data_IF_274827472857
#
_entry.id   IF_274827472857
#
_cell.length_a   1.000
_cell.length_b   1.000
_cell.length_c   1.000
_cell.angle_alpha   90.00
_cell.angle_beta   90.00
_cell.angle_gamma   90.00
#
_symmetry.space_group_name_H-M   'P 1'
#
loop_
_entity.id
_entity.type
_entity.pdbx_description
1 polymer ?
#
# COMPACT_ATOMS: atom_id res chain seq x y z
N UNK A 1 -17.14 17.85 -4.98
CA UNK A 1 -17.39 16.34 -5.45
C UNK A 1 -16.94 15.21 -5.16
N UNK A 2 -18.01 14.58 -4.64
CA UNK A 2 -16.99 13.26 -4.40
C UNK A 2 -16.48 12.35 -4.61
N UNK A 3 -17.12 12.07 -6.40
CA UNK A 3 -16.84 10.77 -7.20
C UNK A 3 -15.11 11.54 -7.52
N UNK A 4 -15.09 12.53 -7.81
CA UNK A 4 -13.50 12.78 -8.11
C UNK A 4 -12.47 12.40 -7.21
N UNK A 5 -12.47 12.22 -5.31
CA UNK A 5 -12.39 12.20 -4.75
C UNK A 5 -11.82 10.12 -4.51
N UNK A 6 -13.23 9.48 -5.10
CA UNK A 6 -13.20 8.66 -4.74
C UNK A 6 -11.97 7.82 -6.25
N UNK A 7 -12.25 8.68 -7.30
CA UNK A 7 -11.67 8.67 -8.71
C UNK A 7 -10.33 8.34 -8.41
N UNK A 8 -9.63 9.06 -7.57
CA UNK A 8 -8.05 9.69 -7.33
C UNK A 8 -7.87 8.27 -6.08
N UNK A 9 -8.46 8.22 -5.45
CA UNK A 9 -8.24 6.87 -4.26
C UNK A 9 -8.00 5.45 -4.87
N UNK A 10 -8.97 5.54 -5.59
CA UNK A 10 -9.20 4.18 -6.85
C UNK A 10 -7.54 4.13 -7.12
N UNK A 11 -7.69 5.04 -8.57
CA UNK A 11 -6.31 4.65 -9.02
C UNK A 11 -5.32 5.05 -8.18
N UNK A 12 -5.05 5.73 -6.91
CA UNK A 12 -4.00 5.06 -6.16
C UNK A 12 -3.73 3.95 -5.74
N UNK A 13 -4.45 3.27 -5.24
CA UNK A 13 -4.53 1.92 -5.11
C UNK A 13 -4.89 0.74 -6.32
N UNK A 14 -4.96 1.19 -6.96
CA UNK A 14 -4.61 0.13 -8.60
C UNK A 14 -3.23 0.37 -8.95
N UNK A 15 -2.28 1.53 -8.11
CA UNK A 15 -0.94 1.65 -9.01
C UNK A 15 -0.22 0.88 -8.09
N UNK A 16 -0.67 0.12 -6.63
CA UNK A 16 -0.11 -0.65 -5.83
C UNK A 16 -0.27 -2.13 -6.43
N UNK A 17 -1.12 -2.46 -7.09
CA UNK A 17 -1.89 -3.64 -7.53
C UNK A 17 -0.48 -4.16 -8.33
N UNK A 18 0.28 -3.61 -9.80
CA UNK A 18 1.40 -3.78 -10.48
C UNK A 18 2.51 -3.68 -9.61
N UNK A 19 2.65 -2.97 -8.97
CA UNK A 19 3.95 -2.97 -7.88
C UNK A 19 4.51 -3.86 -6.97
N UNK A 20 3.07 -4.24 -6.34
CA UNK A 20 3.11 -5.69 -5.68
C UNK A 20 3.77 -6.67 -6.53
N UNK A 21 2.55 -6.88 -7.45
CA UNK A 21 2.53 -7.90 -8.04
C UNK A 21 4.25 -7.96 -8.57
N UNK A 22 4.98 -7.22 -9.18
CA UNK A 22 6.21 -7.27 -9.76
C UNK A 22 7.27 -7.66 -8.61
N UNK A 23 7.25 -7.62 -7.23
CA UNK A 23 7.83 -7.66 -5.85
C UNK A 23 7.64 -8.72 -5.61
N UNK A 24 6.41 -9.51 -5.44
CA UNK A 24 6.33 -10.59 -5.36
C UNK A 24 6.79 -11.73 -6.72
N UNK A 25 6.68 -11.50 -8.21
CA UNK A 25 7.06 -12.18 -8.70
C UNK A 25 8.67 -11.84 -9.00
N UNK A 26 9.44 -10.88 -8.32
CA UNK A 26 11.18 -10.67 -8.86
C UNK A 26 11.42 -11.42 -7.49
N UNK A 27 10.72 -10.88 -6.32
CA UNK A 27 11.22 -11.85 -4.79
C UNK A 27 11.75 -11.14 -4.15
N UNK A 28 11.72 -9.46 -4.83
CA UNK A 28 12.65 -8.71 -4.06
C UNK A 28 12.12 -7.23 -4.55
N UNK A 29 12.12 -5.90 -3.73
CA UNK A 29 11.28 -4.22 -4.03
C UNK A 29 12.46 -4.14 -3.86
N UNK A 30 12.71 -2.55 -4.55
CA UNK A 30 13.38 -1.91 -4.89
C UNK A 30 12.72 -0.26 -4.72
N UNK A 31 11.71 -0.25 -3.96
CA UNK A 31 11.69 1.13 -3.82
C UNK A 31 12.54 1.28 -2.23
N UNK A 32 12.10 2.49 -1.94
CA UNK A 32 12.66 3.03 -0.86
C UNK A 32 12.29 2.77 0.56
N UNK A 33 13.00 1.97 1.43
CA UNK A 33 12.22 1.42 2.65
C UNK A 33 12.06 2.45 3.60
N UNK A 34 12.33 3.59 3.07
CA UNK A 34 11.81 4.82 4.94
C UNK A 34 10.47 5.33 3.49
N UNK A 35 10.04 5.25 2.35
CA UNK A 35 9.32 5.21 1.90
C UNK A 35 8.30 4.38 2.30
N UNK A 36 8.28 3.23 2.41
CA UNK A 36 7.68 2.21 2.59
C UNK A 36 7.17 2.37 3.91
N UNK A 37 8.10 2.73 4.95
CA UNK A 37 7.53 2.75 6.22
C UNK A 37 6.70 3.51 6.54
N UNK A 38 7.21 4.70 5.79
CA UNK A 38 5.76 6.37 6.49
C UNK A 38 4.76 5.90 5.19
N UNK A 39 4.68 4.95 4.23
CA UNK A 39 3.27 5.15 3.49
C UNK A 39 2.60 3.91 4.53
N UNK A 40 3.18 2.77 5.23
CA UNK A 40 2.41 1.85 5.99
C UNK A 40 1.88 2.53 7.21
N UNK A 41 2.66 3.20 8.05
CA UNK A 41 2.61 3.77 9.07
C UNK A 41 1.41 5.30 8.80
N UNK A 42 1.43 6.06 7.73
CA UNK A 42 0.49 6.96 7.29
C UNK A 42 -1.04 6.32 7.28
N UNK A 43 -1.09 4.97 6.17
CA UNK A 43 -2.14 4.95 5.60
C UNK A 43 -2.50 3.16 7.01
N UNK A 44 -2.22 3.30 7.83
CA UNK A 44 -2.48 2.28 8.73
C UNK A 44 -3.15 3.54 9.98
N UNK A 45 -2.84 4.09 10.28
CA UNK A 45 -3.26 5.47 10.57
C UNK A 45 -4.49 6.05 10.27
N UNK A 46 -4.33 6.53 8.71
CA UNK A 46 -5.46 6.70 8.35
C UNK A 46 -6.90 5.85 8.31
N UNK A 47 -6.57 4.34 8.40
CA UNK A 47 -7.35 3.45 7.96
C UNK A 47 -8.06 3.51 10.08
N UNK A 48 -7.53 3.65 10.36
CA UNK A 48 -8.02 2.98 11.81
C UNK A 48 -8.48 4.67 11.95
N UNK A 49 -8.21 5.87 11.78
CA UNK A 49 -9.38 6.68 11.79
C UNK A 49 -10.54 7.31 11.08
N UNK A 50 -10.44 6.51 9.76
CA UNK A 50 -11.47 6.27 8.76
C UNK A 50 -12.40 5.33 9.55
N UNK A 51 -11.86 4.05 10.14
CA UNK A 51 -12.65 2.98 10.75
C UNK A 51 -13.78 3.60 11.79
N UNK A 52 -13.19 4.54 12.64
CA UNK A 52 -13.83 5.13 14.11
C UNK A 52 -14.83 6.24 13.71
N UNK A 53 -14.49 6.81 12.11
CA UNK A 53 -15.45 7.93 11.58
C UNK A 53 -16.42 7.32 10.86
N UNK A 54 -16.24 5.91 10.50
CA UNK A 54 -17.59 4.85 9.70
C UNK A 54 -17.17 5.19 8.08
N UNK A 55 -16.46 6.09 7.97
CA UNK A 55 -15.77 6.00 6.55
C UNK A 55 -15.45 4.70 5.92
N UNK A 56 -16.32 3.34 5.25
CA UNK A 56 -16.12 2.24 4.82
C UNK A 56 -15.24 2.54 3.97
N UNK A 57 -15.35 3.29 2.87
CA UNK A 57 -14.64 3.48 1.29
C UNK A 57 -13.18 3.72 1.74
N UNK A 58 -13.15 5.23 2.42
CA UNK A 58 -11.60 5.56 3.06
C UNK A 58 -11.09 4.94 3.85
N UNK A 59 -11.60 3.88 4.37
CA UNK A 59 -10.83 2.82 5.38
C UNK A 59 -10.01 2.01 4.11
N UNK A 60 -10.99 1.30 3.60
CA UNK A 60 -11.12 -0.15 2.47
C UNK A 60 -9.58 0.72 1.98
N UNK A 61 -9.53 1.75 1.52
CA UNK A 61 -8.29 2.13 0.25
C UNK A 61 -7.27 2.52 0.84
N UNK A 62 -7.30 3.04 1.90
CA UNK A 62 -5.63 2.40 3.08
C UNK A 62 -5.96 1.61 3.46
N UNK A 63 -6.29 0.89 3.62
CA UNK A 63 -6.21 -0.20 4.29
C UNK A 63 -5.23 -1.54 3.14
N UNK A 64 -6.16 -1.30 2.11
CA UNK A 64 -5.46 -2.26 0.64
C UNK A 64 -3.91 -1.47 0.89
N UNK A 65 -4.20 -0.29 0.93
CA UNK A 65 -2.65 0.70 0.41
C UNK A 65 -1.49 -0.18 1.84
N UNK A 66 -1.73 -0.01 2.81
CA UNK A 66 -1.15 -0.50 4.04
C UNK A 66 -0.52 -2.24 3.21
N UNK A 67 -1.65 -2.50 2.99
CA UNK A 67 -1.24 -4.10 2.61
C UNK A 67 -0.16 -4.04 1.53
N UNK A 68 -0.40 -3.16 0.60
CA UNK A 68 0.44 -2.83 -0.40
C UNK A 68 1.87 -3.04 -0.08
N UNK A 69 1.78 -1.64 0.88
CA UNK A 69 3.48 -1.24 1.47
C UNK A 69 4.16 -2.12 2.23
N UNK A 70 3.60 -3.07 3.10
CA UNK A 70 4.07 -4.22 3.66
C UNK A 70 4.37 -5.13 2.80
N UNK A 71 3.56 -5.49 1.85
CA UNK A 71 3.91 -6.89 1.11
C UNK A 71 5.55 -6.07 0.46
N UNK A 72 5.50 -4.70 0.24
CA UNK A 72 6.69 -4.83 -0.36
C UNK A 72 7.51 -4.12 0.31
N UNK A 73 7.50 -3.91 1.36
CA UNK A 73 8.57 -3.96 2.45
C UNK A 73 8.92 -5.36 3.23
N UNK A 74 7.87 -6.06 3.16
CA UNK A 74 8.63 -7.43 3.53
C UNK A 74 9.39 -7.60 2.48
N UNK A 75 9.99 -7.90 1.20
CA UNK A 75 10.48 -8.29 0.31
C UNK A 75 11.76 -7.29 0.00
N UNK A 76 11.66 -6.19 0.72
CA UNK A 76 12.70 -5.37 0.76
C UNK A 76 13.38 -5.34 2.00
N UNK A 77 13.22 -6.30 3.01
CA UNK A 77 14.04 -6.39 3.89
C UNK A 77 14.43 -7.77 4.24
N UNK A 78 13.28 -8.82 3.84
CA UNK A 78 13.49 -10.80 3.18
C UNK A 78 13.77 -10.86 1.69
N UNK A 79 14.68 -10.54 1.25
CA UNK A 79 14.18 -10.88 -0.24
C UNK A 79 14.52 -12.68 -0.52
N UNK A 80 13.47 -12.57 -1.57
CA UNK A 80 13.49 -14.06 -1.68
C UNK A 80 14.83 -15.10 -2.07
N UNK A 81 15.80 -16.29 -1.51
CA UNK A 81 16.78 -16.14 -2.06
C UNK A 81 16.84 -16.84 -3.63
N UNK A 82 18.20 -16.40 -4.10
CA UNK A 82 18.19 -16.55 -5.79
C UNK A 82 17.08 -15.58 -6.76
N UNK A 83 16.89 -14.44 -5.80
CA UNK A 83 15.91 -13.26 -6.46
C UNK A 83 17.24 -12.82 -6.82
N UNK A 84 17.19 -12.02 -8.22
CA UNK A 84 18.20 -11.02 -9.24
C UNK A 84 18.06 -9.83 -8.48
#
# INVERSE_FOLDING_TARGET
MEWIGYLGLGAFVLAWIPQSLETVRSGRCDVNAAFLHLTALGSLSLTIYASLRGDAVFALVNGLTTLGALVNLYYKLCPRPGAP
#
